data_IF_498792094453
#
_entry.id   IF_498792094453
#
_cell.length_a   1.000
_cell.length_b   1.000
_cell.length_c   1.000
_cell.angle_alpha   90.00
_cell.angle_beta   90.00
_cell.angle_gamma   90.00
#
_symmetry.space_group_name_H-M   'P 1'
#
loop_
_entity.id
_entity.type
_entity.pdbx_description
1 polymer ?
#
# COMPACT_ATOMS: atom_id res chain seq x y z
N UNK A 1 33.25 51.05 6.84
CA UNK A 1 32.56 50.30 5.56
C UNK A 1 32.45 49.02 6.35
N UNK A 2 31.18 48.34 7.43
CA UNK A 2 30.86 46.91 7.96
C UNK A 2 29.65 46.72 6.70
N UNK A 3 30.40 45.43 6.23
CA UNK A 3 29.69 44.32 5.83
C UNK A 3 28.84 43.49 6.17
N UNK A 4 27.88 44.10 6.57
CA UNK A 4 26.44 42.75 6.67
C UNK A 4 26.24 41.48 6.18
N UNK A 5 26.85 40.87 6.30
CA UNK A 5 26.48 39.15 5.65
C UNK A 5 25.04 38.87 6.13
N UNK A 6 23.75 38.90 5.73
CA UNK A 6 23.00 38.32 5.42
C UNK A 6 22.60 36.62 5.45
N UNK A 7 22.80 35.83 6.64
CA UNK A 7 22.90 34.33 6.38
C UNK A 7 21.08 33.79 6.02
N UNK A 8 20.92 33.91 5.07
CA UNK A 8 19.75 33.36 4.75
C UNK A 8 19.58 31.35 4.94
N UNK A 9 18.99 31.64 6.34
CA UNK A 9 18.68 29.77 6.55
C UNK A 9 17.49 29.47 5.94
N UNK A 10 17.83 28.89 4.52
CA UNK A 10 16.52 28.25 3.87
C UNK A 10 15.97 26.90 4.81
N UNK A 11 14.89 27.49 4.99
CA UNK A 11 13.69 26.04 6.45
C UNK A 11 13.98 25.31 4.85
N UNK A 12 13.87 24.12 4.52
CA UNK A 12 13.71 23.30 3.73
C UNK A 12 12.66 22.26 4.65
N UNK A 13 11.85 22.77 4.31
CA UNK A 13 10.16 21.87 4.83
C UNK A 13 10.68 20.92 4.02
N UNK A 14 10.86 19.45 4.48
CA UNK A 14 10.78 18.11 4.10
C UNK A 14 9.26 17.78 4.13
N UNK A 15 8.67 17.96 2.80
CA UNK A 15 7.40 17.79 2.38
C UNK A 15 7.32 16.42 2.84
N UNK A 16 6.72 15.52 3.46
CA UNK A 16 6.58 14.65 3.79
C UNK A 16 5.35 14.34 2.70
N UNK A 17 5.68 13.97 1.92
CA UNK A 17 4.21 13.03 0.82
C UNK A 17 4.19 11.97 1.30
N UNK A 18 3.20 12.13 1.72
CA UNK A 18 2.59 10.84 2.47
C UNK A 18 1.57 10.88 1.05
N UNK A 19 2.19 9.75 0.83
CA UNK A 19 2.14 9.72 -0.68
C UNK A 19 0.67 8.01 -0.54
N UNK A 20 -0.20 8.86 -1.53
CA UNK A 20 -1.50 7.93 -1.61
C UNK A 20 -1.62 6.59 -1.55
N UNK A 21 -2.07 5.58 -1.06
CA UNK A 21 -2.11 4.38 -0.91
C UNK A 21 -3.29 3.44 -1.33
N UNK A 22 -3.09 2.48 -2.10
CA UNK A 22 -4.76 1.65 -2.00
C UNK A 22 -4.82 0.75 -0.73
N UNK A 23 -5.70 0.35 -0.55
CA UNK A 23 -5.77 -0.62 0.62
C UNK A 23 -7.00 -1.36 0.68
N UNK A 24 -7.43 -2.66 1.26
CA UNK A 24 -8.42 -3.57 0.83
C UNK A 24 -8.92 -3.07 2.56
N UNK A 25 -10.31 -3.29 3.03
CA UNK A 25 -11.05 -3.71 3.81
C UNK A 25 -11.83 -5.43 3.28
N UNK A 26 -12.00 -5.66 4.40
CA UNK A 26 -13.15 -6.79 4.34
C UNK A 26 -14.61 -6.31 5.52
N UNK A 27 -15.10 -6.37 4.65
CA UNK A 27 -17.35 -6.26 4.91
C UNK A 27 -17.19 -6.98 5.31
N UNK A 28 -18.32 -7.15 6.84
CA UNK A 28 -18.79 -7.91 7.35
C UNK A 28 -19.91 -9.41 6.66
N UNK A 29 -20.39 -8.62 5.13
CA UNK A 29 -20.83 -9.58 4.37
C UNK A 29 -19.83 -10.38 3.56
N UNK A 30 -18.59 -10.33 3.90
CA UNK A 30 -17.82 -10.90 2.78
C UNK A 30 -17.20 -10.03 1.52
N UNK A 31 -17.58 -9.13 1.03
CA UNK A 31 -17.61 -8.33 0.44
C UNK A 31 -16.15 -8.10 0.66
N UNK A 32 -15.11 -7.49 0.09
CA UNK A 32 -14.08 -6.79 0.13
C UNK A 32 -14.32 -5.43 -0.89
N UNK A 33 -13.37 -3.99 -0.10
CA UNK A 33 -13.86 -2.91 -0.51
C UNK A 33 -12.33 -2.62 -0.27
N UNK A 34 -12.26 -1.91 -1.85
CA UNK A 34 -10.73 -1.22 -1.94
C UNK A 34 -11.30 0.58 -1.67
N UNK A 35 -10.32 1.11 -1.09
CA UNK A 35 -10.39 2.36 -0.92
C UNK A 35 -8.85 3.12 -1.71
N UNK A 36 -8.56 4.74 -2.01
CA UNK A 36 -7.25 4.65 -2.08
C UNK A 36 -7.77 6.44 -1.84
N UNK A 37 -6.02 6.83 -1.21
CA UNK A 37 -6.07 7.72 -0.44
C UNK A 37 -5.48 7.87 0.35
N UNK A 38 -5.55 8.11 1.70
CA UNK A 38 -4.35 8.47 3.06
C UNK A 38 -5.08 8.09 4.23
N UNK A 39 -4.85 6.41 4.52
CA UNK A 39 -5.59 6.22 5.49
C UNK A 39 -5.29 6.87 6.85
N UNK A 40 -4.18 7.34 7.32
CA UNK A 40 -4.23 8.15 8.48
C UNK A 40 -5.38 9.37 8.93
N UNK A 41 -5.13 10.07 7.57
CA UNK A 41 -5.79 11.51 7.62
C UNK A 41 -7.40 11.03 7.26
N UNK A 42 -7.83 9.85 7.34
CA UNK A 42 -8.91 9.47 6.90
C UNK A 42 -10.04 9.74 5.66
N UNK A 43 -8.88 10.09 4.67
CA UNK A 43 -8.98 10.56 3.33
C UNK A 43 -9.00 9.51 2.30
N UNK A 44 -10.48 9.73 2.13
CA UNK A 44 -10.62 8.78 0.89
C UNK A 44 -11.22 9.43 -0.66
N UNK A 45 -10.77 8.86 -1.80
CA UNK A 45 -10.38 9.69 -3.25
C UNK A 45 -12.17 9.46 -3.81
N UNK A 46 -12.34 10.14 -4.21
CA UNK A 46 -13.71 9.44 -5.14
C UNK A 46 -13.69 8.99 -6.88
N UNK A 47 -14.88 8.46 -7.29
CA UNK A 47 -14.97 8.41 -8.64
C UNK A 47 -14.77 9.65 -9.46
N UNK A 48 -14.94 10.87 -9.03
CA UNK A 48 -14.68 12.38 -9.53
C UNK A 48 -13.20 12.84 -9.82
N UNK A 49 -12.12 11.89 -8.92
CA UNK A 49 -11.30 12.54 -8.29
C UNK A 49 -10.11 11.09 -9.00
N UNK A 50 -9.15 11.00 -7.95
CA UNK A 50 -7.94 9.35 -8.44
C UNK A 50 -8.82 8.65 -8.27
N UNK A 51 -9.67 7.91 -7.49
CA UNK A 51 -10.25 6.65 -7.42
C UNK A 51 -11.03 6.13 -9.02
N UNK A 52 -10.58 7.16 -9.59
CA UNK A 52 -11.42 6.75 -11.43
C UNK A 52 -10.77 6.03 -11.91
N UNK A 53 -9.27 6.41 -11.63
CA UNK A 53 -7.98 5.11 -12.36
C UNK A 53 -8.07 3.72 -11.85
N UNK A 54 -8.70 3.57 -10.73
CA UNK A 54 -8.88 2.29 -9.92
C UNK A 54 -10.07 1.20 -10.77
N UNK A 55 -11.26 2.36 -11.69
CA UNK A 55 -12.28 1.93 -12.49
C UNK A 55 -12.51 0.44 -12.75
N UNK A 56 -11.39 -0.17 -13.49
CA UNK A 56 -11.38 -1.49 -14.21
C UNK A 56 -10.16 -2.46 -13.38
N UNK A 57 -9.74 -1.87 -12.52
CA UNK A 57 -8.86 -3.01 -11.47
C UNK A 57 -9.74 -4.01 -11.07
N UNK A 58 -9.19 -5.33 -11.43
CA UNK A 58 -9.86 -6.60 -11.01
C UNK A 58 -9.40 -7.11 -9.75
N UNK A 59 -9.64 -7.42 -8.40
CA UNK A 59 -9.85 -8.14 -7.21
C UNK A 59 -9.19 -9.62 -7.76
N UNK A 60 -8.18 -10.37 -7.23
CA UNK A 60 -8.05 -11.94 -7.34
C UNK A 60 -8.63 -12.42 -5.81
N UNK A 61 -9.22 -13.59 -5.68
CA UNK A 61 -8.81 -14.47 -4.78
C UNK A 61 -9.45 -16.06 -5.26
N UNK A 62 -8.61 -16.57 -4.95
CA UNK A 62 -8.23 -17.99 -4.83
C UNK A 62 -8.46 -18.32 -6.62
N UNK A 63 -7.50 -17.59 -7.51
CA UNK A 63 -7.08 -17.45 -8.42
C UNK A 63 -8.47 -16.96 -9.74
N UNK A 64 -9.37 -16.80 -8.77
CA UNK A 64 -10.37 -16.09 -9.78
C UNK A 64 -10.55 -14.55 -9.50
N UNK A 65 -11.00 -14.04 -10.63
CA UNK A 65 -10.68 -12.22 -10.72
C UNK A 65 -12.21 -11.76 -10.77
N UNK A 66 -12.34 -10.53 -10.05
CA UNK A 66 -13.80 -10.24 -9.88
C UNK A 66 -13.74 -8.83 -9.87
N UNK A 67 -14.85 -8.04 -10.94
CA UNK A 67 -14.69 -7.00 -11.33
C UNK A 67 -15.27 -6.05 -10.23
N UNK A 68 -14.96 -4.89 -9.88
CA UNK A 68 -15.21 -3.76 -9.30
C UNK A 68 -17.04 -3.20 -9.19
N UNK A 69 -17.56 -3.26 -8.17
CA UNK A 69 -18.74 -2.30 -8.04
C UNK A 69 -18.54 -0.82 -7.77
N UNK A 70 -18.58 0.00 -8.49
CA UNK A 70 -18.12 1.35 -8.49
C UNK A 70 -19.11 2.31 -7.41
N UNK A 71 -18.58 2.78 -6.30
CA UNK A 71 -19.18 3.50 -5.34
C UNK A 71 -18.45 4.93 -5.41
N UNK A 72 -19.13 6.10 -4.44
CA UNK A 72 -18.50 7.15 -4.48
C UNK A 72 -16.88 7.22 -4.53
N UNK A 73 -16.68 6.63 -3.44
CA UNK A 73 -15.52 6.61 -2.28
C UNK A 73 -14.58 5.17 -2.18
N UNK A 74 -15.01 4.40 -2.84
CA UNK A 74 -14.20 2.85 -3.04
C UNK A 74 -15.28 2.07 -4.02
N UNK A 75 -14.36 0.90 -4.39
CA UNK A 75 -14.45 0.07 -5.40
C UNK A 75 -15.08 -1.31 -3.93
N UNK A 76 -16.23 -1.99 -4.51
CA UNK A 76 -16.54 -3.35 -3.78
C UNK A 76 -16.54 -4.37 -4.95
N UNK A 77 -15.74 -5.79 -4.45
CA UNK A 77 -15.68 -6.87 -4.74
C UNK A 77 -16.31 -8.01 -4.27
N UNK A 78 -17.12 -8.43 -5.01
CA UNK A 78 -18.43 -9.87 -4.57
C UNK A 78 -17.52 -10.99 -3.94
N UNK A 79 -16.56 -11.26 -3.14
CA UNK A 79 -15.47 -11.92 -3.01
C UNK A 79 -16.78 -12.60 -1.82
N UNK A 80 -16.32 -14.36 -1.72
CA UNK A 80 -17.44 -15.16 -1.21
C UNK A 80 -16.77 -15.94 -0.03
N UNK A 81 -15.20 -16.16 0.56
CA UNK A 81 -14.62 -16.96 1.51
C UNK A 81 -13.53 -15.71 2.26
N UNK A 82 -13.45 -16.28 3.03
CA UNK A 82 -12.05 -16.07 3.83
C UNK A 82 -10.39 -15.88 3.25
N UNK A 83 -10.57 -16.53 2.21
CA UNK A 83 -9.25 -16.40 1.68
C UNK A 83 -8.66 -15.19 1.02
N UNK A 84 -7.54 -15.20 1.31
CA UNK A 84 -7.14 -13.38 1.02
C UNK A 84 -6.86 -12.84 -0.31
N UNK A 85 -7.73 -11.89 -0.18
CA UNK A 85 -7.62 -11.42 -1.21
C UNK A 85 -6.80 -10.21 -1.75
N UNK A 86 -6.03 -10.16 -3.17
CA UNK A 86 -5.36 -8.84 -3.33
C UNK A 86 -5.89 -8.48 -4.82
N UNK A 87 -5.41 -6.73 -4.94
CA UNK A 87 -5.49 -6.56 -6.30
C UNK A 87 -4.35 -5.38 -6.49
N UNK A 88 -4.27 -5.34 -7.51
CA UNK A 88 -3.05 -5.05 -8.37
C UNK A 88 -3.41 -3.81 -9.62
N UNK A 89 -2.70 -2.62 -9.31
CA UNK A 89 -3.00 -2.10 -10.42
C UNK A 89 -1.48 -1.15 -10.66
N UNK A 90 -1.75 -0.30 -12.16
CA UNK A 90 -0.58 0.26 -12.21
C UNK A 90 -1.44 2.02 -13.31
N UNK A 91 -0.56 2.70 -12.73
CA UNK A 91 -1.01 4.18 -13.63
C UNK A 91 -0.02 4.87 -14.10
N UNK A 92 0.40 5.59 -14.37
CA UNK A 92 1.35 6.58 -14.99
C UNK A 92 0.64 8.47 -14.08
N UNK A 93 1.32 8.73 -13.68
CA UNK A 93 1.05 10.28 -13.06
C UNK A 93 2.82 10.82 -13.32
N UNK A 94 2.73 11.61 -14.02
CA UNK A 94 3.64 12.29 -15.21
C UNK A 94 4.51 11.31 -15.63
N UNK A 95 5.88 11.80 -15.14
CA UNK A 95 7.15 10.49 -15.67
C UNK A 95 7.22 9.48 -14.86
N UNK A 96 6.80 8.90 -13.60
CA UNK A 96 6.50 8.27 -12.91
C UNK A 96 5.59 6.53 -13.44
N UNK A 97 5.68 5.46 -13.21
CA UNK A 97 4.93 4.49 -13.33
C UNK A 97 4.74 4.39 -11.77
N UNK A 98 3.00 4.32 -10.96
CA UNK A 98 2.87 3.88 -9.25
C UNK A 98 2.31 2.42 -9.64
N UNK A 99 2.84 1.69 -9.27
CA UNK A 99 2.31 0.12 -9.45
C UNK A 99 2.21 0.04 -7.68
N UNK A 100 0.48 -0.08 -7.58
CA UNK A 100 -0.04 -0.46 -6.18
C UNK A 100 -0.15 -1.89 -6.24
N UNK A 101 -0.24 -2.13 -5.14
CA UNK A 101 -0.43 -3.86 -4.59
C UNK A 101 -1.59 -3.63 -3.39
N UNK A 102 -2.67 -4.13 -3.29
CA UNK A 102 -3.33 -4.32 -1.79
C UNK A 102 -3.52 -5.52 -1.81
N UNK A 103 -3.69 -6.16 -0.36
CA UNK A 103 -4.15 -7.31 0.12
C UNK A 103 -4.88 -7.39 1.20
N UNK A 104 -5.30 -8.17 1.78
CA UNK A 104 -6.18 -8.20 2.94
C UNK A 104 -6.69 -9.69 3.10
N UNK A 105 -6.03 -9.65 4.01
CA UNK A 105 -5.86 -11.46 4.69
C UNK A 105 -4.50 -11.89 4.80
N UNK A 106 -4.15 -12.70 5.70
CA UNK A 106 -2.52 -13.19 6.43
C UNK A 106 -2.59 -14.65 6.03
N UNK A 107 -3.01 -15.24 4.86
CA UNK A 107 -3.00 -16.47 5.04
C UNK A 107 -1.92 -17.27 4.42
N UNK A 108 -1.75 -16.68 3.08
CA UNK A 108 -0.71 -16.33 2.19
C UNK A 108 0.92 -16.30 2.47
N UNK A 109 1.69 -17.11 1.99
CA UNK A 109 2.73 -17.28 2.78
C UNK A 109 3.89 -16.58 1.40
N UNK A 110 3.19 -16.29 0.41
CA UNK A 110 3.99 -16.54 -0.99
C UNK A 110 3.97 -14.99 -1.35
N UNK A 111 4.96 -14.32 -1.55
CA UNK A 111 4.89 -12.83 -2.54
C UNK A 111 4.13 -13.08 -3.59
N UNK A 112 3.78 -12.34 -3.94
CA UNK A 112 2.99 -12.07 -5.25
C UNK A 112 2.74 -10.99 -5.96
N UNK A 113 3.63 -10.11 -5.79
CA UNK A 113 4.23 -8.91 -6.28
C UNK A 113 5.56 -8.24 -6.02
N UNK A 114 6.35 -7.91 -6.90
CA UNK A 114 7.77 -7.12 -6.60
C UNK A 114 8.57 -6.41 -5.60
N UNK A 115 7.65 -6.21 -5.00
CA UNK A 115 7.33 -5.65 -3.15
C UNK A 115 6.30 -6.10 -2.71
N UNK A 116 6.83 -6.99 -1.67
CA UNK A 116 5.28 -7.54 -1.09
C UNK A 116 5.59 -7.62 0.32
N UNK A 117 4.22 -7.28 1.47
CA UNK A 117 4.54 -8.17 2.85
C UNK A 117 3.85 -9.57 2.90
N UNK A 118 4.19 -10.12 3.38
CA UNK A 118 3.88 -11.73 3.70
C UNK A 118 4.32 -11.93 5.19
N UNK A 119 3.31 -13.02 6.07
CA UNK A 119 3.08 -13.51 6.98
C UNK A 119 4.23 -14.98 6.95
N UNK A 120 4.93 -14.65 8.33
CA UNK A 120 6.11 -15.63 8.72
C UNK A 120 4.93 -16.95 8.85
N UNK A 121 3.63 -16.72 9.32
CA UNK A 121 3.07 -18.07 9.36
C UNK A 121 1.49 -17.55 9.05
N UNK A 122 0.44 -18.66 9.11
CA UNK A 122 -0.68 -17.86 8.57
C UNK A 122 -1.14 -17.26 9.74
N UNK A 123 -1.94 -16.04 9.66
CA UNK A 123 -2.48 -15.35 10.85
C UNK A 123 -1.42 -14.77 11.57
N UNK A 124 -0.69 -15.06 11.50
CA UNK A 124 0.55 -14.19 12.73
C UNK A 124 0.66 -12.79 12.44
N UNK A 125 1.45 -12.30 13.10
CA UNK A 125 2.24 -10.45 13.71
C UNK A 125 2.84 -10.48 13.12
N UNK A 126 4.42 -11.60 12.62
CA UNK A 126 5.29 -11.20 12.17
C UNK A 126 4.92 -11.14 10.95
N UNK A 127 5.94 -10.58 9.58
CA UNK A 127 6.14 -10.19 8.33
C UNK A 127 7.20 -10.13 8.03
N UNK A 128 7.53 -11.15 6.91
CA UNK A 128 8.31 -10.27 6.03
C UNK A 128 8.26 -9.48 5.15
N UNK A 129 9.01 -8.51 4.48
CA UNK A 129 9.33 -7.78 3.55
C UNK A 129 9.87 -8.65 2.37
N UNK A 130 9.25 -8.87 0.92
CA UNK A 130 10.36 -9.60 0.12
C UNK A 130 10.51 -8.12 -0.72
N UNK A 131 11.31 -8.26 -1.49
CA UNK A 131 11.42 -7.69 -2.79
C UNK A 131 12.15 -8.38 -3.88
N UNK A 132 11.64 -8.04 -5.24
CA UNK A 132 12.18 -9.60 -6.15
C UNK A 132 12.59 -10.77 -5.55
N UNK A 133 11.50 -11.34 -4.90
CA UNK A 133 11.02 -12.91 -4.36
C UNK A 133 12.24 -12.96 -3.13
N UNK A 134 12.93 -11.73 -2.79
CA UNK A 134 14.23 -12.31 -1.96
C UNK A 134 13.31 -10.74 -0.22
N UNK A 135 13.67 -11.43 0.52
CA UNK A 135 13.65 -10.80 2.09
C UNK A 135 14.52 -9.64 2.05
N UNK A 136 13.76 -8.30 2.43
CA UNK A 136 14.73 -6.99 1.93
C UNK A 136 14.46 -6.54 4.06
N UNK A 137 15.94 -6.41 3.74
CA UNK A 137 16.43 -6.02 5.20
C UNK A 137 16.28 -4.31 5.44
N UNK A 138 16.06 -3.76 5.97
CA UNK A 138 16.65 -1.94 6.60
C UNK A 138 15.27 -1.33 5.78
N UNK A 139 14.45 -2.04 5.54
CA UNK A 139 12.69 -1.72 4.89
C UNK A 139 12.23 -0.90 6.06
N UNK A 140 11.41 0.47 5.32
CA UNK A 140 10.53 0.94 6.63
C UNK A 140 9.43 0.62 6.65
N UNK A 141 8.55 0.04 7.54
CA UNK A 141 6.70 -0.72 7.26
C UNK A 141 5.99 0.60 8.18
N UNK A 142 5.26 1.02 7.48
CA UNK A 142 4.15 1.80 8.53
C UNK A 142 3.41 1.22 8.74
N UNK A 143 2.92 1.07 9.53
CA UNK A 143 1.43 0.24 10.60
C UNK A 143 0.71 1.48 11.04
N UNK A 144 -0.78 1.18 10.27
CA UNK A 144 -1.87 2.25 10.81
C UNK A 144 -2.79 1.21 12.05
N UNK A 145 -3.25 1.59 12.92
CA UNK A 145 -4.30 0.88 13.78
C UNK A 145 -5.49 1.11 13.60
N UNK A 146 -6.38 0.47 14.03
CA UNK A 146 -7.87 0.66 14.39
C UNK A 146 -8.34 1.85 14.72
N UNK A 147 -7.75 2.91 15.10
CA UNK A 147 -7.81 3.83 16.01
C UNK A 147 -6.72 4.84 15.36
N UNK A 148 -6.69 5.00 13.90
CA UNK A 148 -5.43 5.82 12.93
C UNK A 148 -4.48 6.48 13.61
N UNK A 149 -3.91 5.59 14.90
CA UNK A 149 -2.40 5.69 14.89
C UNK A 149 -1.42 5.26 14.17
N UNK A 150 -0.30 5.76 13.84
CA UNK A 150 0.39 5.34 13.57
C UNK A 150 1.68 4.76 13.93
N UNK A 151 2.90 3.37 13.15
CA UNK A 151 3.97 2.96 13.64
C UNK A 151 4.71 3.21 12.88
N UNK A 152 5.80 3.27 13.06
CA UNK A 152 6.79 2.89 11.92
C UNK A 152 7.89 1.59 12.29
N UNK A 153 7.86 0.68 11.67
CA UNK A 153 8.65 -0.69 12.31
C UNK A 153 9.94 -0.58 10.80
N UNK A 154 11.29 -1.16 11.72
CA UNK A 154 12.50 -1.31 10.17
C UNK A 154 12.65 -2.71 9.88
N UNK A 155 12.83 -3.24 9.24
CA UNK A 155 12.91 -4.49 9.24
C UNK A 155 14.54 -5.05 9.55
N UNK A 156 14.64 -6.30 9.72
CA UNK A 156 15.61 -7.09 10.57
C UNK A 156 16.42 -7.93 9.29
N UNK A 157 17.58 -7.80 9.42
CA UNK A 157 18.64 -8.74 8.81
C UNK A 157 18.05 -9.60 7.75
N UNK A 158 16.58 -9.92 8.42
CA UNK A 158 16.00 -11.53 7.50
C UNK A 158 14.79 -10.66 7.07
N UNK A 159 14.82 -9.59 6.83
CA UNK A 159 14.07 -8.68 6.58
C UNK A 159 12.03 -8.45 7.10
N UNK A 160 12.43 -8.94 8.48
CA UNK A 160 11.19 -9.74 9.20
C UNK A 160 11.08 -8.36 9.93
N UNK A 161 9.81 -8.18 10.55
CA UNK A 161 9.24 -6.98 11.40
C UNK A 161 8.01 -7.96 12.23
N UNK A 162 8.08 -7.60 13.90
CA UNK A 162 7.01 -7.81 14.64
C UNK A 162 6.06 -6.80 15.30
N UNK A 163 5.18 -7.14 14.67
CA UNK A 163 3.92 -6.05 15.20
C UNK A 163 2.99 -6.20 16.09
N UNK A 164 2.80 -5.09 17.20
CA UNK A 164 2.15 -5.55 18.03
C UNK A 164 0.32 -4.89 17.82
N UNK A 165 -0.55 -5.97 17.80
CA UNK A 165 -1.95 -5.51 17.75
C UNK A 165 -2.87 -5.23 18.90
N UNK A 166 -2.51 -4.43 19.94
CA UNK A 166 -3.48 -4.21 21.05
C UNK A 166 -5.28 -4.19 21.07
N UNK A 167 -5.37 -3.21 19.90
CA UNK A 167 -6.72 -3.25 19.78
C UNK A 167 -7.59 -4.44 18.85
N UNK A 168 -8.96 -4.45 18.89
CA UNK A 168 -9.61 -4.93 17.88
C UNK A 168 -9.99 -4.21 16.97
N UNK A 169 -9.74 -4.54 15.79
CA UNK A 169 -10.54 -4.09 14.33
C UNK A 169 -8.85 -4.40 13.34
N UNK A 170 -9.05 -2.86 12.22
CA UNK A 170 -8.97 -3.00 11.23
C UNK A 170 -7.27 -2.77 10.90
N UNK A 171 -6.59 -3.63 11.06
CA UNK A 171 -4.41 -3.18 10.24
C UNK A 171 -4.34 -2.67 9.38
N UNK A 172 -3.75 -2.05 9.18
CA UNK A 172 -3.17 -1.56 7.23
C UNK A 172 -1.51 -1.53 7.82
N UNK A 173 -0.97 -2.37 7.04
CA UNK A 173 0.69 -2.32 6.59
C UNK A 173 0.82 -1.19 5.34
N UNK A 174 1.57 -1.05 5.02
CA UNK A 174 1.95 -0.10 3.91
C UNK A 174 4.26 -0.22 4.28
N UNK A 175 4.28 -0.56 2.67
CA UNK A 175 6.05 -0.55 2.40
C UNK A 175 5.87 0.12 1.12
N UNK A 176 6.90 1.29 0.60
CA UNK A 176 7.14 1.64 -0.54
C UNK A 176 8.23 1.90 -0.81
N UNK A 177 8.80 1.80 -2.64
CA UNK A 177 9.67 2.14 -2.63
C UNK A 177 10.08 2.92 -4.18
N UNK A 178 10.83 3.54 -4.41
CA UNK A 178 11.20 4.20 -5.65
C UNK A 178 12.41 3.48 -5.94
N UNK A 179 12.39 3.45 -7.48
CA UNK A 179 13.29 2.69 -8.78
C UNK A 179 13.67 3.72 -9.36
N UNK A 180 14.86 3.43 -9.66
CA UNK A 180 15.27 3.95 -10.66
C UNK A 180 15.13 3.37 -11.91
N UNK A 181 14.19 3.28 -12.77
CA UNK A 181 13.22 2.38 -13.81
C UNK A 181 12.64 2.88 -14.99
N UNK A 182 13.70 2.60 -16.22
CA UNK A 182 12.91 3.60 -17.34
C UNK A 182 11.77 2.02 -18.18
N UNK A 183 10.85 2.94 -18.60
CA UNK A 183 10.10 1.93 -18.93
C UNK A 183 8.58 2.46 -19.80
N UNK A 184 7.80 1.61 -20.23
CA UNK A 184 6.93 2.12 -20.85
C UNK A 184 5.50 1.27 -20.06
N UNK A 185 4.44 2.08 -19.98
CA UNK A 185 2.67 1.55 -19.75
C UNK A 185 1.95 2.52 -20.86
N UNK A 186 1.15 1.64 -21.99
CA UNK A 186 0.08 1.62 -22.46
C UNK A 186 0.84 2.66 -23.61
N UNK A 187 2.11 2.58 -23.94
CA UNK A 187 2.86 3.52 -25.29
C UNK A 187 3.43 4.91 -24.45
N UNK A 188 2.91 5.25 -23.10
CA UNK A 188 3.64 5.96 -22.38
C UNK A 188 4.92 5.61 -21.94
N UNK A 189 6.04 6.77 -21.85
CA UNK A 189 7.44 6.34 -21.07
C UNK A 189 7.13 7.29 -19.53
N UNK A 190 7.83 5.99 -19.00
CA UNK A 190 8.26 6.36 -17.57
C UNK A 190 9.45 6.16 -17.21
N UNK A 191 9.96 7.49 -16.18
CA UNK A 191 11.76 7.07 -15.68
C UNK A 191 11.78 6.70 -14.83
N UNK A 192 11.16 6.61 -13.37
CA UNK A 192 11.06 6.01 -12.16
C UNK A 192 9.88 4.92 -12.11
N UNK A 193 9.95 4.60 -11.35
CA UNK A 193 8.77 4.01 -10.36
C UNK A 193 8.70 3.62 -8.91
N UNK A 194 7.12 3.61 -8.85
CA UNK A 194 7.07 3.81 -7.27
C UNK A 194 6.30 2.13 -7.50
N UNK A 195 6.77 1.54 -6.14
CA UNK A 195 6.10 0.44 -5.61
C UNK A 195 5.30 0.36 -4.50
N UNK A 196 3.84 0.23 -4.25
CA UNK A 196 3.69 0.78 -3.18
C UNK A 196 2.70 -0.77 -2.58
N UNK A 197 2.72 -0.59 -1.83
CA UNK A 197 2.52 -2.33 -0.89
C UNK A 197 1.69 -2.06 0.44
N UNK A 198 0.19 -2.99 0.31
CA UNK A 198 -0.37 -2.45 1.16
C UNK A 198 -0.58 -3.73 1.82
N UNK A 199 -0.92 -4.26 3.30
CA UNK A 199 -1.27 -5.51 4.04
C UNK A 199 -2.45 -5.16 4.84
N UNK A 200 -3.73 -5.76 4.42
CA UNK A 200 -4.86 -4.91 5.63
C UNK A 200 -5.39 -6.37 6.43
N UNK A 201 -5.55 -6.29 7.61
CA UNK A 201 -6.35 -7.33 8.28
C UNK A 201 -7.17 -7.05 9.78
N UNK A 202 -8.32 -7.97 10.33
CA UNK A 202 -8.85 -7.79 11.23
C UNK A 202 -8.28 -8.59 12.53
N UNK A 203 -7.94 -8.00 13.49
CA UNK A 203 -7.49 -8.21 14.95
C UNK A 203 -8.37 -8.31 15.37
#
# INVERSE_FOLDING_TARGET
MKKIITLTIGLSMALSTQAHMLWLERASDAKTHAFFGEYSEQLKETQEGALKSFSQAKAIQTKKQFSPQLHKDHLVYSTKDQADVQLHHELIYGESLLSYHAKSGRQNLKADSELDIVPVQPNSNNFTVMYQGKPAADVKVTVYSPQHWLKNYTTNKQGQINIATPWKGQYVLEVSQEIDKTGKLNQQVYKKQYLVTTLSFVH
#
